data_IF_457364389548
#
_entry.id   IF_457364389548
#
_cell.length_a   1.000
_cell.length_b   1.000
_cell.length_c   1.000
_cell.angle_alpha   90.00
_cell.angle_beta   90.00
_cell.angle_gamma   90.00
#
_symmetry.space_group_name_H-M   'P 1'
#
loop_
_entity.id
_entity.type
_entity.pdbx_description
1 polymer ?
#
# COMPACT_ATOMS: atom_id res chain seq x y z
N UNK A 1 16.81 -3.31 -7.59
CA UNK A 1 15.46 -3.90 -6.87
C UNK A 1 15.58 -3.68 -5.82
N UNK A 2 14.66 -2.23 -4.83
CA UNK A 2 14.86 -2.01 -3.56
C UNK A 2 13.73 -2.59 -2.50
N UNK A 3 13.55 -3.21 -1.85
CA UNK A 3 12.35 -3.74 -1.09
C UNK A 3 12.50 -2.98 0.35
N UNK A 4 11.13 -2.49 1.20
CA UNK A 4 11.23 -2.32 2.53
C UNK A 4 10.13 -3.00 3.21
N UNK A 5 10.14 -3.45 4.50
CA UNK A 5 9.37 -3.52 4.94
C UNK A 5 8.66 -3.19 6.27
N UNK A 6 7.75 -2.86 6.81
CA UNK A 6 7.16 -2.13 8.10
C UNK A 6 5.77 -3.00 8.93
N UNK A 7 5.74 -2.89 9.93
CA UNK A 7 4.92 -3.58 10.78
C UNK A 7 3.85 -2.65 11.64
N UNK A 8 2.97 -2.87 12.38
CA UNK A 8 1.89 -2.35 13.09
C UNK A 8 1.52 -3.41 14.08
N UNK A 9 0.68 -3.33 15.68
CA UNK A 9 -0.25 -3.96 15.70
C UNK A 9 -1.35 -2.94 16.28
N UNK A 10 -2.55 -3.38 15.96
CA UNK A 10 -3.82 -2.72 15.69
C UNK A 10 -5.17 -3.40 17.02
N UNK A 11 -5.62 -2.76 17.91
CA UNK A 11 -6.14 -3.51 19.05
C UNK A 11 -7.25 -3.70 18.56
N UNK A 12 -7.11 -4.45 17.01
CA UNK A 12 -9.16 -4.60 16.53
C UNK A 12 -8.79 -6.39 16.04
N UNK A 13 -10.03 -6.55 15.21
CA UNK A 13 -10.00 -7.72 14.57
C UNK A 13 -9.89 -7.72 13.44
N UNK A 14 -9.12 -8.75 12.87
CA UNK A 14 -8.87 -8.96 11.38
C UNK A 14 -9.63 -8.22 10.37
N UNK A 15 -11.27 -8.37 10.59
CA UNK A 15 -12.15 -7.95 9.84
C UNK A 15 -12.18 -6.41 9.76
N UNK A 16 -12.46 -6.21 10.99
CA UNK A 16 -12.13 -4.58 11.18
C UNK A 16 -10.88 -4.05 10.72
N UNK A 17 -9.63 -4.57 10.75
CA UNK A 17 -8.24 -3.79 10.31
C UNK A 17 -9.07 -3.66 8.74
N UNK A 18 -9.30 -4.98 8.05
CA UNK A 18 -9.50 -5.02 6.30
C UNK A 18 -10.71 -4.04 5.85
N UNK A 19 -11.35 -3.60 6.79
CA UNK A 19 -12.28 -2.61 6.49
C UNK A 19 -11.48 -1.58 6.34
N UNK A 20 -10.45 -1.44 6.65
CA UNK A 20 -10.22 0.11 6.32
C UNK A 20 -8.63 -0.09 5.74
N UNK A 21 -7.61 -1.21 5.48
CA UNK A 21 -6.39 -1.54 4.78
C UNK A 21 -6.96 -1.82 3.34
N UNK A 22 -7.77 -2.77 3.25
CA UNK A 22 -8.33 -3.58 2.01
C UNK A 22 -9.41 -3.09 1.19
N UNK A 23 -9.71 -1.69 1.72
CA UNK A 23 -10.73 -0.55 1.01
C UNK A 23 -10.25 0.17 0.13
N UNK A 24 -10.08 0.13 -1.40
CA UNK A 24 -9.49 1.06 -2.09
C UNK A 24 -9.90 2.78 -1.76
N UNK A 25 -11.64 2.41 -1.28
CA UNK A 25 -12.13 3.76 -1.72
C UNK A 25 -11.77 4.41 -0.25
N UNK A 26 -10.88 3.81 0.73
CA UNK A 26 -10.36 4.48 2.30
C UNK A 26 -9.05 4.93 1.89
N UNK A 27 -8.13 4.32 1.33
CA UNK A 27 -6.99 4.42 0.65
C UNK A 27 -6.11 5.95 0.96
N UNK A 28 -6.99 7.10 0.34
CA UNK A 28 -6.92 8.30 0.69
C UNK A 28 -7.00 9.08 1.87
N UNK A 29 -7.36 8.08 3.20
CA UNK A 29 -7.42 8.58 4.68
C UNK A 29 -6.62 8.29 5.33
N UNK A 30 -5.63 6.87 4.65
CA UNK A 30 -4.42 6.42 5.39
C UNK A 30 -3.29 6.80 4.77
N UNK A 31 -3.17 6.10 3.40
CA UNK A 31 -2.21 5.69 2.27
C UNK A 31 -1.43 6.81 2.11
N UNK A 32 -0.73 7.19 2.54
CA UNK A 32 -0.06 8.95 2.80
C UNK A 32 0.69 8.96 0.87
N UNK A 33 0.79 7.99 0.45
CA UNK A 33 1.47 8.56 -0.92
C UNK A 33 0.35 8.37 -1.77
N UNK A 34 -0.73 7.96 -1.59
CA UNK A 34 -2.21 8.06 -2.35
C UNK A 34 -3.06 9.18 -2.15
N UNK A 35 -3.33 9.87 -3.40
CA UNK A 35 -3.83 11.05 -3.47
C UNK A 35 -5.36 10.57 -4.16
N UNK A 36 -6.01 10.35 -5.01
CA UNK A 36 -7.08 10.03 -5.60
C UNK A 36 -7.14 8.71 -6.48
N UNK A 37 -8.13 8.05 -7.05
CA UNK A 37 -8.28 7.50 -7.65
C UNK A 37 -8.63 8.41 -9.47
N UNK A 38 -8.60 7.61 -10.48
CA UNK A 38 -8.44 8.32 -11.64
C UNK A 38 -9.86 7.60 -12.31
N UNK A 39 -9.60 6.07 -12.19
CA UNK A 39 -10.41 5.35 -12.12
C UNK A 39 -11.48 4.60 -11.18
N UNK A 40 -12.64 4.04 -11.94
CA UNK A 40 -13.53 3.46 -10.78
C UNK A 40 -12.67 2.10 -10.10
N UNK A 41 -12.96 1.72 -8.82
CA UNK A 41 -12.80 1.12 -7.82
C UNK A 41 -13.58 0.20 -7.71
N UNK A 42 -13.79 -1.34 -7.85
CA UNK A 42 -14.60 -1.79 -6.99
C UNK A 42 -14.97 -1.42 -5.28
N UNK A 43 -16.26 -1.81 -5.40
CA UNK A 43 -16.15 -1.58 -3.52
C UNK A 43 -15.49 -2.59 -2.95
N UNK A 44 -15.39 -3.65 -3.57
CA UNK A 44 -14.75 -4.80 -2.59
C UNK A 44 -13.74 -5.38 -3.99
N UNK A 45 -12.55 -5.43 -3.22
CA UNK A 45 -11.43 -6.10 -4.59
C UNK A 45 -11.85 -7.75 -4.27
N UNK A 46 -10.95 -8.14 -6.10
CA UNK A 46 -10.94 -9.31 -6.44
C UNK A 46 -9.78 -9.21 -6.66
N UNK A 47 -8.71 -10.40 -6.67
CA UNK A 47 -7.87 -10.79 -7.52
C UNK A 47 -7.78 -11.05 -9.00
N UNK A 48 -7.44 -9.68 -10.02
CA UNK A 48 -7.67 -9.67 -11.34
C UNK A 48 -8.09 -8.08 -11.30
N UNK A 49 -8.49 -7.76 -10.44
CA UNK A 49 -8.93 -6.10 -10.30
C UNK A 49 -7.73 -5.00 -10.84
N UNK A 50 -8.22 -4.39 -11.45
CA UNK A 50 -6.95 -3.21 -11.76
C UNK A 50 -7.88 -1.74 -11.69
N UNK A 51 -6.94 -0.78 -11.14
CA UNK A 51 -7.27 0.39 -11.36
C UNK A 51 -6.38 1.43 -11.32
N UNK A 52 -6.40 3.14 -11.95
CA UNK A 52 -5.24 3.69 -12.23
C UNK A 52 -5.27 4.86 -10.57
N UNK A 53 -4.04 5.40 -10.19
CA UNK A 53 -4.29 6.12 -8.92
C UNK A 53 -3.73 7.38 -9.55
N UNK A 54 -3.77 8.39 -8.94
CA UNK A 54 -2.54 9.33 -8.65
C UNK A 54 -2.49 9.46 -7.23
N UNK A 55 -0.63 9.27 -7.39
CA UNK A 55 0.09 9.70 -6.14
C UNK A 55 1.34 10.29 -6.08
N UNK A 56 1.73 10.45 -5.00
CA UNK A 56 2.87 11.76 -4.70
C UNK A 56 4.04 10.77 -3.84
N UNK A 57 4.75 10.64 -4.48
CA UNK A 57 6.61 10.29 -3.97
C UNK A 57 7.09 11.44 -4.00
N UNK A 58 7.93 11.59 -2.73
CA UNK A 58 8.80 12.49 -2.52
C UNK A 58 8.48 14.10 -2.92
N UNK A 59 7.34 14.55 -2.97
CA UNK A 59 5.95 15.81 -3.41
C UNK A 59 6.33 15.35 -5.18
N UNK A 60 6.92 14.78 -5.47
CA UNK A 60 6.33 14.41 -6.91
C UNK A 60 4.84 13.98 -7.10
N UNK A 61 4.16 14.54 -7.87
CA UNK A 61 2.92 13.78 -8.68
C UNK A 61 3.41 12.41 -9.78
N UNK A 62 2.81 11.23 -9.29
CA UNK A 62 2.85 9.64 -9.91
C UNK A 62 1.63 9.25 -10.27
N UNK A 63 1.44 9.14 -11.83
CA UNK A 63 0.22 8.14 -11.57
C UNK A 63 1.00 6.19 -11.97
N UNK A 64 0.05 5.70 -11.05
CA UNK A 64 0.45 4.84 -10.91
C UNK A 64 -1.28 3.24 -11.46
N UNK A 65 -0.55 2.40 -12.36
CA UNK A 65 -1.79 1.56 -12.86
C UNK A 65 -1.60 0.41 -12.49
N UNK A 66 -2.26 0.21 -11.15
CA UNK A 66 -2.40 -0.90 -10.14
C UNK A 66 -3.47 -2.46 -10.57
N UNK A 67 -2.26 -3.24 -10.90
CA UNK A 67 -3.49 -4.65 -10.13
C UNK A 67 -3.11 -5.17 -9.25
N UNK A 68 -4.34 -6.06 -8.59
CA UNK A 68 -4.63 -6.48 -7.48
C UNK A 68 -4.15 -7.62 -7.94
N UNK A 69 -3.23 -8.22 -7.58
CA UNK A 69 -3.02 -9.51 -8.11
C UNK A 69 -3.36 -10.85 -7.10
N UNK A 70 -3.30 -10.92 -6.22
CA UNK A 70 -3.95 -11.91 -4.86
C UNK A 70 -4.74 -11.30 -3.85
N UNK A 71 -6.01 -11.00 -3.83
CA UNK A 71 -6.55 -11.20 -2.37
C UNK A 71 -7.39 -11.74 -1.89
N UNK A 72 -6.85 -12.32 -0.73
CA UNK A 72 -7.36 -13.44 0.09
C UNK A 72 -7.98 -12.17 1.63
N UNK A 73 -8.99 -11.84 1.75
CA UNK A 73 -9.95 -11.12 2.47
C UNK A 73 -9.99 -11.93 3.81
N UNK A 74 -9.62 -11.65 5.18
CA UNK A 74 -9.19 -10.34 5.50
C UNK A 74 -7.85 -10.65 5.69
N UNK A 75 -6.77 -11.72 5.34
CA UNK A 75 -5.74 -12.23 5.78
C UNK A 75 -4.60 -11.28 4.82
N UNK A 76 -4.40 -11.12 3.55
CA UNK A 76 -3.82 -10.41 3.07
C UNK A 76 -4.25 -9.74 1.37
N UNK A 77 -3.55 -9.19 0.66
CA UNK A 77 -3.68 -8.65 -0.38
C UNK A 77 -2.05 -8.10 -1.18
N UNK A 78 -1.82 -8.26 -2.20
CA UNK A 78 -0.57 -8.52 -2.95
C UNK A 78 -0.63 -7.27 -4.26
N UNK A 79 -0.22 -6.52 -4.53
CA UNK A 79 -0.80 -5.79 -5.82
C UNK A 79 0.81 -5.30 -6.58
N UNK A 80 0.62 -5.38 -7.77
CA UNK A 80 1.83 -4.94 -8.66
C UNK A 80 1.30 -3.26 -9.12
N UNK A 81 2.07 -2.77 -9.26
CA UNK A 81 1.95 -1.06 -9.96
C UNK A 81 2.91 -0.94 -11.14
N UNK A 82 2.74 0.02 -11.95
CA UNK A 82 3.59 0.55 -13.09
C UNK A 82 3.52 2.00 -13.38
N UNK A 83 4.67 2.74 -13.07
CA UNK A 83 4.22 4.62 -13.84
C UNK A 83 4.52 4.42 -15.08
N UNK A 84 4.16 5.55 -15.42
CA UNK A 84 4.56 5.74 -16.91
C UNK A 84 6.41 6.18 -16.87
N UNK A 85 6.47 6.82 -15.60
CA UNK A 85 7.98 6.40 -15.99
C UNK A 85 8.65 5.51 -15.95
N UNK A 86 8.08 4.25 -16.24
CA UNK A 86 9.10 2.93 -16.09
C UNK A 86 9.30 1.91 -14.83
N UNK A 87 8.76 3.12 -13.33
CA UNK A 87 9.16 2.19 -12.38
C UNK A 87 8.37 1.38 -11.73
N UNK A 88 8.22 -0.03 -11.68
CA UNK A 88 7.83 -0.56 -11.08
C UNK A 88 7.45 -0.96 -9.53
N UNK A 89 6.27 -1.21 -9.25
CA UNK A 89 6.22 -1.21 -7.60
C UNK A 89 5.58 -2.45 -6.94
N UNK A 90 5.81 -3.28 -6.25
CA UNK A 90 4.48 -3.95 -5.25
C UNK A 90 4.87 -4.17 -4.30
N UNK A 91 3.56 -4.31 -3.86
CA UNK A 91 2.98 -3.77 -2.39
C UNK A 91 2.18 -5.39 -1.64
N UNK A 92 2.96 -5.52 -1.11
CA UNK A 92 1.99 -6.74 -0.22
C UNK A 92 1.42 -6.60 1.38
N UNK A 93 0.17 -6.45 1.37
CA UNK A 93 -0.02 -6.34 3.19
C UNK A 93 -0.69 -7.55 3.30
N UNK A 94 -0.29 -7.57 4.77
CA UNK A 94 -0.17 -9.16 5.52
C UNK A 94 -1.03 -8.81 6.86
N UNK A 95 -2.20 -9.67 7.72
CA UNK A 95 -3.05 -9.35 8.78
C UNK A 95 -2.64 -11.09 9.18
N UNK A 96 -2.10 -10.83 10.22
CA UNK A 96 -2.67 -12.20 11.59
C UNK A 96 -2.76 -11.99 12.60
N UNK A 97 -3.98 -12.12 12.64
CA UNK A 97 -5.06 -12.18 14.03
C UNK A 97 -4.34 -13.05 15.34
N UNK A 98 -3.97 -12.06 16.89
CA UNK A 98 -3.60 -12.34 17.70
C UNK A 98 -4.17 -11.79 19.07
N UNK A 99 -5.10 -12.73 20.05
CA UNK A 99 -5.29 -13.15 20.81
C UNK A 99 -6.71 -11.58 20.52
N UNK A 100 -6.58 -10.24 21.19
CA UNK A 100 -7.29 -9.02 20.87
C UNK A 100 -6.57 -8.27 19.93
N UNK A 101 -5.43 -8.00 19.31
CA UNK A 101 -5.15 -7.53 18.09
C UNK A 101 -5.19 -8.21 16.95
N UNK A 102 -4.44 -7.36 15.92
CA UNK A 102 -3.97 -7.89 14.64
C UNK A 102 -2.42 -7.43 14.30
N UNK A 103 -2.16 -8.56 14.09
CA UNK A 103 -0.17 -7.85 13.29
C UNK A 103 -0.46 -7.80 11.97
N UNK A 104 -0.23 -6.37 11.47
CA UNK A 104 -0.26 -6.05 10.28
C UNK A 104 1.41 -6.04 9.57
N UNK A 105 1.42 -6.20 8.75
CA UNK A 105 2.82 -6.47 7.83
C UNK A 105 2.96 -5.68 6.48
N UNK A 106 3.73 -4.92 5.83
CA UNK A 106 3.45 -3.86 4.71
C UNK A 106 4.90 -4.20 4.40
N UNK A 107 5.05 -4.91 2.63
CA UNK A 107 6.09 -4.92 2.38
C UNK A 107 6.24 -4.21 0.73
N UNK A 108 6.89 -3.44 0.39
CA UNK A 108 6.91 -2.59 -0.91
C UNK A 108 8.38 -2.81 -1.63
N UNK A 109 8.30 -3.08 -2.81
CA UNK A 109 9.57 -3.06 -3.33
C UNK A 109 9.39 -2.27 -4.60
N UNK A 110 10.44 -1.55 -5.13
CA UNK A 110 10.33 -0.37 -6.28
C UNK A 110 11.83 -0.53 -6.82
N UNK A 111 11.44 -1.08 -8.65
CA UNK A 111 12.44 -1.61 -9.35
C UNK A 111 12.28 -0.44 -10.75
N UNK A 112 13.06 -0.08 -11.12
CA UNK A 112 13.68 0.45 -12.50
C UNK A 112 13.66 1.59 -12.31
N UNK A 113 14.30 2.81 -13.19
CA UNK A 113 14.53 4.24 -13.33
C UNK A 113 15.51 4.53 -12.75
N UNK A 114 15.00 5.63 -11.87
CA UNK A 114 15.91 5.94 -10.76
C UNK A 114 16.42 5.44 -9.36
N UNK A 115 15.35 4.22 -9.38
CA UNK A 115 15.54 3.37 -8.12
C UNK A 115 17.05 2.51 -8.25
N UNK A 116 17.51 2.31 -9.29
CA UNK A 116 18.37 1.65 -9.56
C UNK A 116 19.89 2.21 -9.79
N UNK A 117 19.64 3.31 -9.62
CA UNK A 117 20.58 4.75 -9.51
C UNK A 117 20.99 5.30 -8.31
N UNK A 118 21.71 6.12 -7.92
CA UNK A 118 22.48 6.36 -7.01
C UNK A 118 20.97 7.47 -6.07
N UNK A 119 20.09 7.76 -6.32
CA UNK A 119 19.25 7.76 -5.32
C UNK A 119 18.05 7.13 -4.78
N UNK A 120 18.84 5.62 -5.54
CA UNK A 120 17.90 4.70 -4.45
C UNK A 120 17.64 4.37 -3.28
N UNK A 121 18.46 4.66 -2.67
CA UNK A 121 18.60 4.51 -1.19
C UNK A 121 18.17 6.06 -0.72
N UNK A 122 17.49 6.97 -0.95
CA UNK A 122 16.91 8.32 -0.75
C UNK A 122 15.36 7.74 -0.82
N UNK A 123 14.74 7.13 -2.06
CA UNK A 123 13.78 6.88 -2.54
C UNK A 123 13.25 5.72 -1.24
N UNK A 124 14.36 4.76 -1.18
CA UNK A 124 13.81 3.87 -0.28
C UNK A 124 13.36 4.41 1.38
N UNK A 125 14.44 5.35 1.58
CA UNK A 125 14.23 5.74 2.51
C UNK A 125 13.06 6.42 3.17
N UNK A 126 12.31 6.93 1.69
CA UNK A 126 11.28 8.15 1.75
C UNK A 126 9.63 7.15 1.78
N UNK A 127 10.00 5.59 1.51
CA UNK A 127 8.79 5.27 0.81
C UNK A 127 8.91 4.30 2.74
N UNK A 128 10.13 4.36 3.61
CA UNK A 128 9.56 3.55 4.80
C UNK A 128 8.79 4.39 5.52
N UNK A 129 9.67 6.15 5.56
CA UNK A 129 8.70 6.99 5.90
C UNK A 129 7.34 6.84 6.26
N UNK A 130 6.64 7.14 4.68
CA UNK A 130 5.57 7.43 4.15
C UNK A 130 4.62 5.90 4.41
N UNK A 131 5.29 5.03 4.72
CA UNK A 131 4.57 3.50 4.92
C UNK A 131 4.36 3.21 6.36
N UNK A 132 5.45 4.15 7.19
CA UNK A 132 5.45 3.95 8.46
C UNK A 132 4.00 4.82 9.25
N UNK A 133 4.52 5.94 8.45
CA UNK A 133 3.37 7.18 8.47
C UNK A 133 1.88 6.76 8.43
N UNK A 134 1.29 5.85 7.21
CA UNK A 134 0.57 5.22 7.14
C UNK A 134 -0.20 4.57 7.61
N UNK A 135 0.66 3.55 7.96
CA UNK A 135 0.20 2.45 9.09
C UNK A 135 0.00 3.50 10.70
N UNK A 136 -0.07 4.29 11.17
CA UNK A 136 -0.09 4.99 12.19
C UNK A 136 -1.51 5.91 11.64
N UNK A 137 -1.50 6.38 10.65
CA UNK A 137 -2.87 6.99 10.18
C UNK A 137 -4.14 5.84 10.22
N UNK A 138 -3.55 4.62 9.69
CA UNK A 138 -4.77 4.14 9.48
C UNK A 138 -5.41 2.68 11.32
N UNK A 139 -4.29 3.45 12.09
CA UNK A 139 -4.53 2.54 13.14
C UNK A 139 -5.37 3.63 14.11
N UNK A 140 -5.94 4.71 13.45
CA UNK A 140 -6.59 5.71 14.19
C UNK A 140 -7.99 5.88 13.47
N UNK A 141 -8.01 5.23 12.73
CA UNK A 141 -9.63 4.83 11.61
C UNK A 141 -10.09 3.25 12.46
N UNK A 142 -9.33 2.74 12.60
CA UNK A 142 -9.48 1.00 13.15
C UNK A 142 -10.00 1.24 14.43
N UNK A 143 -9.74 1.99 15.39
CA UNK A 143 -9.93 2.41 16.36
C UNK A 143 -11.33 2.24 17.19
#
# INVERSE_FOLDING_TARGET
MRTVQTSASYKASPDEVWKVLGNPSRWGDWLVIHKSWKSAVPAQLASGDAATANASVMNMPVTIDWTFENVDAPRSLAMGGTTRAGVKLALAISLRGEAETTAVEVTASIDGGMIDGPMGGVFKNSLVGALDKSLKKAQGLVA
#
